data_IF_156669622809
#
_entry.id   IF_156669622809
#
_cell.length_a   1.000
_cell.length_b   1.000
_cell.length_c   1.000
_cell.angle_alpha   90.00
_cell.angle_beta   90.00
_cell.angle_gamma   90.00
#
_symmetry.space_group_name_H-M   'P 1'
#
loop_
_entity.id
_entity.type
_entity.pdbx_description
1 polymer ?
#
# COMPACT_ATOMS: atom_id res chain seq x y z
N UNK A 1 -13.29 11.01 -2.06
CA UNK A 1 -13.77 9.88 -0.96
C UNK A 1 -12.79 9.78 0.35
N UNK A 2 -13.28 9.52 1.21
CA UNK A 2 -12.69 9.40 2.54
C UNK A 2 -11.57 8.45 2.66
N UNK A 3 -10.29 9.08 2.82
CA UNK A 3 -8.92 8.44 2.53
C UNK A 3 -8.38 8.48 4.21
N UNK A 4 -7.18 7.80 4.35
CA UNK A 4 -6.45 7.61 5.45
C UNK A 4 -5.17 8.48 5.21
N UNK A 5 -4.90 9.07 4.64
CA UNK A 5 -3.99 10.06 3.73
C UNK A 5 -2.15 9.73 4.34
N UNK A 6 -2.28 8.73 4.66
CA UNK A 6 -0.94 7.66 4.75
C UNK A 6 -0.82 6.08 5.07
N UNK A 7 -1.63 5.41 4.02
CA UNK A 7 -2.01 4.10 4.39
C UNK A 7 -0.58 3.11 3.58
N UNK A 8 0.35 3.68 4.55
CA UNK A 8 1.08 2.35 4.48
C UNK A 8 1.38 0.98 5.56
N UNK A 9 2.07 0.00 5.76
CA UNK A 9 1.88 -1.42 6.48
C UNK A 9 2.24 -0.95 7.53
N UNK A 10 3.24 0.31 7.82
CA UNK A 10 3.79 0.06 8.81
C UNK A 10 2.64 1.05 10.20
N UNK A 11 1.43 1.59 9.76
CA UNK A 11 0.26 2.25 9.64
C UNK A 11 -1.00 1.97 10.08
N UNK A 12 -0.91 0.16 10.15
CA UNK A 12 -1.51 -1.20 10.19
C UNK A 12 -1.28 -1.72 11.25
N UNK A 13 -1.92 -1.99 12.35
CA UNK A 13 -1.94 -2.74 13.52
C UNK A 13 -2.89 -4.14 13.66
N UNK A 14 -2.15 -5.26 13.34
CA UNK A 14 -3.36 -6.20 13.70
C UNK A 14 -3.10 -6.69 15.19
N UNK A 15 -4.39 -6.31 15.97
CA UNK A 15 -5.17 -6.98 16.96
C UNK A 15 -5.77 -8.75 17.45
N UNK A 16 -5.34 -9.37 17.45
CA UNK A 16 -5.77 -10.95 17.50
C UNK A 16 -6.66 -10.58 18.62
N UNK A 17 -7.81 -10.93 18.45
CA UNK A 17 -8.40 -11.70 20.17
C UNK A 17 -7.96 -12.60 20.75
N UNK A 18 -8.34 -12.45 22.14
CA UNK A 18 -8.05 -13.97 22.77
C UNK A 18 -8.73 -14.95 21.85
N UNK A 19 -7.74 -16.11 21.87
CA UNK A 19 -8.40 -17.67 21.42
C UNK A 19 -10.01 -17.90 22.52
N UNK A 20 -10.47 -17.78 21.81
CA UNK A 20 -11.82 -17.96 22.40
C UNK A 20 -12.68 -17.07 23.86
N UNK A 21 -12.60 -15.64 23.41
CA UNK A 21 -13.15 -14.21 24.11
C UNK A 21 -13.74 -13.43 23.12
N UNK A 22 -14.90 -13.06 23.21
CA UNK A 22 -15.54 -12.23 23.04
C UNK A 22 -14.39 -10.76 23.81
N UNK A 23 -14.32 -9.48 22.87
CA UNK A 23 -13.53 -8.83 23.78
C UNK A 23 -15.02 -7.83 24.29
N UNK A 24 -14.43 -7.02 25.27
CA UNK A 24 -15.21 -6.42 25.94
C UNK A 24 -15.61 -5.39 25.06
N UNK A 25 -17.03 -4.67 25.20
CA UNK A 25 -17.02 -3.43 24.30
C UNK A 25 -17.65 -3.62 22.49
N UNK A 26 -18.19 -4.43 22.54
CA UNK A 26 -18.85 -4.68 21.24
C UNK A 26 -19.99 -5.06 21.06
N UNK A 27 -21.50 -4.56 20.46
CA UNK A 27 -22.69 -4.58 19.70
C UNK A 27 -22.79 -6.37 19.75
N UNK A 28 -24.02 -6.71 20.09
CA UNK A 28 -24.09 -8.49 19.43
C UNK A 28 -24.13 -9.08 17.97
N UNK A 29 -24.11 -7.95 17.04
CA UNK A 29 -24.21 -8.73 15.66
C UNK A 29 -23.08 -8.96 14.89
N UNK A 30 -22.42 -8.40 15.37
CA UNK A 30 -20.30 -9.09 14.74
C UNK A 30 -20.07 -10.12 15.28
N UNK A 31 -19.93 -10.32 14.40
CA UNK A 31 -18.88 -12.25 14.91
C UNK A 31 -17.87 -11.70 15.25
N UNK A 32 -16.89 -12.46 15.84
CA UNK A 32 -15.21 -12.06 16.50
C UNK A 32 -14.28 -12.75 15.25
N UNK A 33 -14.15 -12.03 14.33
CA UNK A 33 -12.80 -12.29 13.97
C UNK A 33 -11.90 -12.63 14.62
N UNK A 34 -11.12 -13.53 14.68
CA UNK A 34 -10.00 -13.99 15.54
C UNK A 34 -8.77 -12.82 15.54
N UNK A 35 -9.04 -11.69 14.29
CA UNK A 35 -8.04 -10.95 13.94
C UNK A 35 -8.76 -9.44 13.75
N UNK A 36 -8.49 -8.43 14.25
CA UNK A 36 -8.68 -7.09 13.91
C UNK A 36 -7.93 -6.16 13.31
N UNK A 37 -7.97 -5.59 12.64
CA UNK A 37 -6.76 -4.50 11.84
C UNK A 37 -7.38 -3.45 12.31
N UNK A 38 -6.31 -2.50 12.93
CA UNK A 38 -6.50 -0.95 13.57
C UNK A 38 -5.50 -0.31 12.44
N UNK A 39 -6.31 0.43 12.20
CA UNK A 39 -5.48 1.69 11.52
C UNK A 39 -5.12 3.04 12.04
N UNK A 40 -3.82 3.57 11.95
CA UNK A 40 -2.92 4.61 13.15
C UNK A 40 -2.95 5.81 12.15
N UNK A 41 -2.77 6.90 13.05
CA UNK A 41 -1.51 7.95 12.24
C UNK A 41 -2.38 8.28 10.97
N UNK A 42 -3.69 8.79 10.95
CA UNK A 42 -4.18 9.69 10.07
C UNK A 42 -3.84 10.79 9.47
N UNK A 43 -3.28 11.08 8.50
CA UNK A 43 -2.86 12.57 7.57
C UNK A 43 -3.99 12.99 6.75
N UNK A 44 -4.36 14.55 6.55
CA UNK A 44 -4.75 15.53 5.86
C UNK A 44 -3.82 14.72 4.57
N UNK A 45 -4.96 14.71 3.46
CA UNK A 45 -4.76 14.70 1.87
C UNK A 45 -5.20 15.85 1.19
N UNK A 46 -4.22 16.24 0.34
CA UNK A 46 -4.70 17.55 -0.36
C UNK A 46 -5.64 17.41 -1.51
N UNK A 47 -5.98 15.95 -1.90
CA UNK A 47 -6.92 15.37 -2.58
C UNK A 47 -7.33 14.04 -1.71
N UNK A 48 -8.51 14.06 -1.77
CA UNK A 48 -9.31 12.63 -0.40
C UNK A 48 -9.58 11.58 -1.50
N UNK A 49 -8.93 10.55 -2.09
CA UNK A 49 -9.48 9.63 -2.72
C UNK A 49 -9.06 8.33 -2.25
N UNK A 50 -9.69 7.51 -2.05
CA UNK A 50 -8.89 6.31 -1.70
C UNK A 50 -7.46 5.18 -2.63
N UNK A 51 -7.76 6.07 -4.12
CA UNK A 51 -6.18 6.18 -5.23
C UNK A 51 -5.01 6.21 -4.30
N UNK A 52 -4.90 7.17 -3.41
CA UNK A 52 -4.09 7.81 -2.44
C UNK A 52 -3.66 6.70 -1.57
N UNK A 53 -4.29 6.43 -0.86
CA UNK A 53 -4.40 4.79 -0.01
C UNK A 53 -3.47 3.90 -0.72
N UNK A 54 -4.62 3.39 -1.70
CA UNK A 54 -3.94 2.31 -2.31
C UNK A 54 -2.61 2.37 -2.92
N UNK A 55 -2.07 3.52 -3.74
CA UNK A 55 -0.88 3.86 -4.45
C UNK A 55 0.10 3.98 -3.00
N UNK A 56 -0.21 4.48 -1.93
CA UNK A 56 0.67 3.98 -0.27
C UNK A 56 1.08 2.73 0.12
N UNK A 57 -0.24 1.84 0.03
CA UNK A 57 -0.70 0.59 0.33
C UNK A 57 0.83 -0.25 -0.73
N UNK A 58 0.68 -0.02 -2.43
CA UNK A 58 1.08 -0.80 -3.33
C UNK A 58 2.61 -0.18 -2.84
N UNK A 59 3.21 0.88 -2.27
CA UNK A 59 4.55 1.61 -1.88
C UNK A 59 5.54 0.27 -1.20
N UNK A 60 4.77 -0.19 -0.42
CA UNK A 60 5.38 -1.10 0.30
C UNK A 60 5.19 -2.43 -0.61
N UNK A 61 4.02 -2.54 -0.65
CA UNK A 61 3.66 -4.45 -1.31
C UNK A 61 4.36 -4.03 -2.50
N UNK A 62 4.54 -3.61 -3.13
CA UNK A 62 5.45 -3.66 -4.48
C UNK A 62 6.90 -3.02 -4.00
N UNK A 63 7.53 -2.46 -3.74
CA UNK A 63 9.06 -2.14 -3.22
C UNK A 63 9.32 -2.35 -2.09
N UNK A 64 8.55 -2.92 -0.88
CA UNK A 64 9.29 -3.04 0.18
C UNK A 64 9.33 -2.06 1.00
N UNK A 65 8.67 -0.92 0.82
CA UNK A 65 9.25 -0.02 1.55
C UNK A 65 9.82 0.14 3.01
N UNK A 66 9.02 -0.36 3.59
CA UNK A 66 8.75 -0.76 5.34
C UNK A 66 9.82 -1.62 5.51
N UNK A 67 10.02 -2.84 4.65
CA UNK A 67 11.31 -3.28 4.70
C UNK A 67 12.72 -3.32 4.78
N UNK A 68 12.64 -2.24 3.50
CA UNK A 68 13.86 -1.67 3.38
C UNK A 68 14.16 -0.52 4.14
N UNK A 69 13.58 0.14 5.06
CA UNK A 69 13.33 1.10 6.13
C UNK A 69 13.97 0.30 7.25
N UNK A 70 13.49 -0.87 7.73
CA UNK A 70 14.25 -1.70 8.32
C UNK A 70 15.68 -1.71 8.53
N UNK A 71 16.24 -1.62 7.36
CA UNK A 71 18.16 -1.67 7.48
C UNK A 71 18.21 -2.96 7.78
N UNK A 72 19.65 -2.70 8.71
CA UNK A 72 20.39 -4.09 9.19
C UNK A 72 19.09 -4.65 10.83
N UNK A 73 18.79 -3.86 10.80
CA UNK A 73 17.64 -4.58 11.64
C UNK A 73 16.79 -5.51 11.46
N UNK A 74 16.41 -5.56 10.09
CA UNK A 74 15.66 -6.55 9.15
C UNK A 74 16.38 -8.03 9.21
N UNK A 75 17.39 -7.89 9.18
CA UNK A 75 18.80 -8.95 9.21
C UNK A 75 18.57 -9.43 10.86
N UNK A 76 18.78 -8.92 12.15
CA UNK A 76 18.81 -9.43 12.84
C UNK A 76 17.52 -9.71 13.58
N UNK A 77 16.52 -9.95 13.20
CA UNK A 77 14.88 -10.03 12.94
C UNK A 77 14.96 -11.34 12.16
N UNK A 78 16.17 -12.14 11.46
CA UNK A 78 15.85 -12.99 10.76
C UNK A 78 14.86 -13.40 9.90
N UNK A 79 14.46 -12.23 9.15
CA UNK A 79 13.17 -12.15 8.56
C UNK A 79 12.88 -13.46 7.20
N UNK A 80 12.50 -13.88 6.76
CA UNK A 80 12.12 -15.06 5.75
C UNK A 80 11.93 -14.01 4.66
N UNK A 81 12.61 -12.53 4.19
CA UNK A 81 12.45 -12.20 3.32
C UNK A 81 11.27 -12.58 1.84
N UNK A 82 11.55 -13.74 1.60
CA UNK A 82 10.91 -14.66 0.41
C UNK A 82 9.93 -14.81 0.74
N UNK A 83 9.04 -15.23 2.09
CA UNK A 83 7.76 -15.51 2.55
C UNK A 83 6.79 -14.01 2.20
N UNK A 84 7.71 -12.65 3.07
CA UNK A 84 7.01 -11.66 3.15
C UNK A 84 6.98 -11.43 1.72
N UNK A 85 8.04 -11.38 0.59
CA UNK A 85 7.87 -10.46 -0.34
C UNK A 85 6.14 -11.58 -1.06
N UNK A 86 6.46 -12.96 -1.55
CA UNK A 86 5.34 -13.74 -1.50
C UNK A 86 4.10 -13.15 -1.13
N UNK A 87 3.70 -13.00 0.04
CA UNK A 87 2.60 -12.39 1.62
C UNK A 87 2.03 -10.87 0.23
N UNK A 88 3.35 -10.11 -0.02
CA UNK A 88 3.12 -8.97 -0.29
C UNK A 88 2.43 -9.17 -1.96
N UNK A 89 2.84 -9.80 -2.69
CA UNK A 89 2.46 -10.30 -3.86
C UNK A 89 1.01 -11.28 -3.67
N UNK A 90 0.71 -11.42 -2.86
CA UNK A 90 -0.47 -11.97 -2.67
C UNK A 90 -1.53 -10.90 -2.35
N UNK A 91 -1.77 -10.45 -1.77
CA UNK A 91 -2.39 -8.93 -1.05
C UNK A 91 -2.34 -7.69 -2.10
N UNK A 92 -1.60 -7.83 -3.11
CA UNK A 92 -0.85 -6.99 -3.96
C UNK A 92 -2.47 -7.73 -5.56
N UNK A 93 -2.23 -9.14 -5.52
CA UNK A 93 -2.98 -9.31 -6.69
C UNK A 93 -4.19 -9.36 -5.99
N UNK A 94 -4.74 -9.40 -5.03
CA UNK A 94 -5.99 -9.10 -4.10
C UNK A 94 -6.82 -8.23 -4.40
N UNK A 95 -5.53 -6.69 -4.09
CA UNK A 95 -6.23 -5.29 -4.45
C UNK A 95 -6.91 -5.32 -6.15
N UNK A 96 -5.95 -5.98 -6.97
CA UNK A 96 -6.14 -5.51 -8.10
C UNK A 96 -7.37 -6.41 -8.64
N UNK A 97 -7.78 -7.28 -8.15
CA UNK A 97 -8.74 -8.37 -8.33
C UNK A 97 -9.78 -7.62 -8.08
N UNK A 98 -9.81 -6.55 -6.47
CA UNK A 98 -11.39 -6.39 -6.25
C UNK A 98 -11.71 -5.09 -6.98
N UNK A 99 -10.45 -4.17 -7.22
CA UNK A 99 -10.63 -2.73 -7.38
C UNK A 99 -10.18 -2.76 -8.97
N UNK A 100 -9.63 -3.38 -9.51
CA UNK A 100 -8.74 -3.29 -10.68
C UNK A 100 -9.86 -3.39 -12.09
N UNK A 101 -11.47 -3.70 -11.58
CA UNK A 101 -11.96 -3.62 -13.15
C UNK A 101 -13.00 -2.72 -13.07
N UNK A 102 -13.10 -1.73 -11.99
CA UNK A 102 -13.43 -0.11 -11.77
C UNK A 102 -13.02 0.44 -12.74
N UNK A 103 -13.07 1.09 -13.68
CA UNK A 103 -13.06 2.39 -14.62
C UNK A 103 -12.33 3.40 -13.89
N UNK A 104 -12.67 4.41 -12.75
CA UNK A 104 -12.14 4.96 -11.83
C UNK A 104 -10.71 4.76 -11.47
N UNK A 105 -10.27 3.54 -10.80
CA UNK A 105 -8.77 2.74 -10.98
C UNK A 105 -8.27 3.02 -12.01
N UNK A 106 -9.00 2.07 -13.14
CA UNK A 106 -8.31 1.89 -13.98
C UNK A 106 -7.78 3.14 -15.12
N UNK A 107 -8.36 4.58 -15.26
CA UNK A 107 -8.21 5.68 -15.56
C UNK A 107 -7.33 6.64 -14.27
N UNK A 108 -7.06 6.28 -13.28
CA UNK A 108 -6.87 7.53 -12.28
C UNK A 108 -5.31 6.62 -11.33
N UNK A 109 -5.91 5.27 -11.03
CA UNK A 109 -4.68 4.53 -10.08
C UNK A 109 -3.19 5.21 -10.85
N UNK A 110 -2.83 4.35 -11.76
CA UNK A 110 -1.61 4.63 -12.03
C UNK A 110 -1.10 6.11 -11.79
N UNK A 111 -1.99 7.19 -12.33
CA UNK A 111 -1.41 8.45 -12.06
C UNK A 111 -0.69 8.10 -10.63
N UNK A 112 -1.70 8.24 -9.54
CA UNK A 112 -2.01 8.17 -8.36
C UNK A 112 -0.56 7.61 -7.86
N UNK A 113 -0.33 6.07 -8.25
CA UNK A 113 1.14 5.53 -8.33
C UNK A 113 2.20 6.26 -8.39
N UNK A 114 2.34 6.75 -9.45
CA UNK A 114 3.44 7.89 -9.85
C UNK A 114 4.09 8.70 -9.05
N UNK A 115 2.78 9.56 -8.76
CA UNK A 115 3.00 10.71 -7.82
C UNK A 115 3.53 10.77 -6.53
N UNK A 116 2.86 9.06 -5.99
CA UNK A 116 3.13 8.91 -4.58
C UNK A 116 4.94 8.23 -4.96
N UNK A 117 5.51 7.68 -6.04
CA UNK A 117 6.77 7.24 -6.13
C UNK A 117 7.42 8.49 -6.29
N UNK A 118 7.17 9.62 -7.03
CA UNK A 118 7.75 10.50 -7.34
C UNK A 118 7.70 11.40 -5.49
N UNK A 119 7.05 11.45 -4.64
CA UNK A 119 6.62 11.89 -3.12
C UNK A 119 7.94 10.94 -2.83
N UNK A 120 7.95 9.77 -2.83
CA UNK A 120 9.05 8.51 -1.87
C UNK A 120 10.26 9.45 -2.25
N UNK A 121 10.81 9.58 -3.59
CA UNK A 121 11.94 9.73 -3.98
C UNK A 121 12.92 10.91 -3.25
N UNK A 122 12.42 11.66 -2.37
CA UNK A 122 13.03 12.73 -1.60
C UNK A 122 13.21 11.59 -0.27
N UNK A 123 13.15 11.01 -0.08
CA UNK A 123 13.41 10.24 1.52
C UNK A 123 14.08 8.95 1.00
N UNK A 124 14.44 9.22 -0.53
CA UNK A 124 15.56 7.63 -0.28
C UNK A 124 16.68 7.83 -0.07
N UNK A 125 17.38 7.38 1.02
CA UNK A 125 18.76 6.85 1.54
C UNK A 125 19.85 6.88 0.44
N UNK A 126 19.64 5.92 -0.41
CA UNK A 126 20.47 5.64 -0.74
C UNK A 126 20.42 5.67 -2.85
N UNK A 127 21.67 5.80 -3.77
CA UNK A 127 21.12 6.29 -4.76
C UNK A 127 20.56 5.32 -5.99
N UNK A 128 20.82 4.16 -5.25
CA UNK A 128 20.23 3.02 -5.55
C UNK A 128 19.04 3.44 -5.74
N UNK A 129 18.20 3.02 -4.01
CA UNK A 129 17.07 3.39 -4.07
C UNK A 129 16.17 4.33 -4.98
N UNK A 130 16.92 5.44 -5.02
CA UNK A 130 16.15 6.63 -5.69
C UNK A 130 16.30 6.50 -7.55
N UNK A 131 17.37 5.49 -7.99
CA UNK A 131 17.50 5.39 -9.30
C UNK A 131 16.46 4.48 -9.79
N UNK A 132 16.19 3.02 -8.84
CA UNK A 132 15.05 2.63 -8.94
C UNK A 132 13.72 2.82 -9.04
N UNK A 133 13.56 3.32 -7.88
CA UNK A 133 12.03 3.84 -7.79
C UNK A 133 11.69 5.03 -9.06
N UNK A 134 13.19 5.70 -9.34
CA UNK A 134 12.80 7.08 -10.62
C UNK A 134 12.63 5.89 -11.60
N UNK A 135 13.29 5.20 -12.09
CA UNK A 135 13.07 4.35 -13.01
C UNK A 135 11.29 3.79 -13.60
N UNK A 136 11.17 2.99 -11.67
CA UNK A 136 9.94 2.37 -11.76
C UNK A 136 8.56 3.73 -12.33
N UNK A 137 9.05 4.57 -11.67
CA UNK A 137 8.07 5.77 -12.04
C UNK A 137 7.59 6.16 -13.28
N UNK A 138 8.96 6.29 -14.25
CA UNK A 138 8.90 6.54 -15.79
C UNK A 138 8.29 5.44 -16.13
N UNK A 139 8.77 4.46 -15.99
CA UNK A 139 7.56 3.36 -16.60
C UNK A 139 6.26 3.43 -16.33
N UNK A 140 6.09 3.27 -14.82
CA UNK A 140 4.68 3.38 -14.83
C UNK A 140 3.80 4.31 -15.16
N UNK A 141 4.15 5.59 -15.26
CA UNK A 141 4.09 6.62 -16.18
C UNK A 141 4.07 6.75 -17.70
N UNK A 142 4.84 5.86 -18.60
CA UNK A 142 4.78 5.68 -19.74
C UNK A 142 3.24 4.39 -19.84
N UNK A 143 3.23 3.67 -19.13
CA UNK A 143 2.02 3.04 -19.34
C UNK A 143 0.69 3.63 -18.90
N UNK A 144 0.57 4.82 -17.86
CA UNK A 144 -0.36 5.88 -18.00
C UNK A 144 -1.18 7.09 -19.03
N UNK A 145 0.11 6.92 -19.52
CA UNK A 145 0.04 7.68 -21.04
C UNK A 145 -0.33 7.23 -22.09
N UNK A 146 0.03 5.79 -22.44
CA UNK A 146 -1.22 4.56 -23.33
C UNK A 146 -2.43 4.32 -22.62
N UNK A 147 -2.44 4.55 -21.55
CA UNK A 147 -3.92 4.24 -21.24
C UNK A 147 -4.93 5.16 -21.31
N UNK A 148 -4.59 6.21 -20.98
CA UNK A 148 -5.22 7.70 -21.12
C UNK A 148 -5.49 8.06 -22.81
N UNK A 149 -3.81 7.91 -23.59
CA UNK A 149 -4.68 8.41 -24.84
C UNK A 149 -5.52 7.24 -25.55
N UNK A 150 -5.53 5.80 -25.11
CA UNK A 150 -6.60 4.69 -25.37
C UNK A 150 -7.99 5.50 -25.07
N UNK A 151 -8.58 5.88 -24.14
CA UNK A 151 -9.29 6.34 -23.30
C UNK A 151 -9.89 7.88 -23.97
N UNK A 152 -9.14 8.52 -24.88
CA UNK A 152 -9.66 9.74 -25.25
C UNK A 152 -9.83 9.57 -27.32
N UNK A 153 -9.46 8.69 -27.47
CA UNK A 153 -9.38 8.15 -28.90
C UNK A 153 -11.19 7.52 -29.08
#
# INVERSE_FOLDING_TARGET
GMCHGDLTLSNVLIQRGPSGGRPPGFLPDEAPADMRIVLIDFLDSFVETPLADMAKLCQDLVYGWTVRSLGPSASSAHLDLTRVYMSYGLAYDALMRRFGHHEWFKRYFRFFFVVNQLRVLQYCKSADDREYLFASAREQYALWRVEVGRAAA
#
